data_IF_191745839501
#
_entry.id   IF_191745839501
#
_cell.length_a   1.000
_cell.length_b   1.000
_cell.length_c   1.000
_cell.angle_alpha   90.00
_cell.angle_beta   90.00
_cell.angle_gamma   90.00
#
_symmetry.space_group_name_H-M   'P 1'
#
loop_
_entity.id
_entity.type
_entity.pdbx_description
1 polymer ?
#
# COMPACT_ATOMS: atom_id res chain seq x y z
N UNK A 1 -18.47 7.09 -41.37
CA UNK A 1 -18.13 7.15 -40.17
C UNK A 1 -19.00 7.54 -39.26
N UNK A 2 -19.31 6.81 -38.03
CA UNK A 2 -20.31 7.35 -37.31
C UNK A 2 -18.94 7.60 -35.32
N UNK A 3 -19.51 8.95 -35.22
CA UNK A 3 -18.84 8.79 -34.07
C UNK A 3 -19.38 8.70 -32.94
N UNK A 4 -19.59 7.97 -31.62
CA UNK A 4 -19.78 7.66 -30.25
C UNK A 4 -20.29 8.96 -29.66
N UNK A 5 -21.19 9.01 -28.91
CA UNK A 5 -21.90 10.53 -28.42
C UNK A 5 -21.04 10.67 -27.29
N UNK A 6 -20.02 9.58 -26.52
CA UNK A 6 -19.33 9.45 -25.62
C UNK A 6 -18.07 10.23 -26.08
N UNK A 7 -17.57 10.39 -27.47
CA UNK A 7 -16.29 10.55 -27.99
C UNK A 7 -16.21 12.08 -28.28
N UNK A 8 -18.12 13.05 -28.43
CA UNK A 8 -18.19 13.96 -28.82
C UNK A 8 -18.29 14.90 -27.39
N UNK A 9 -18.99 14.09 -26.07
CA UNK A 9 -18.85 14.69 -25.17
C UNK A 9 -17.40 15.44 -24.48
N UNK A 10 -16.51 14.03 -24.60
CA UNK A 10 -15.04 14.48 -24.20
C UNK A 10 -14.65 15.40 -25.47
N UNK A 11 -14.49 15.68 -26.07
CA UNK A 11 -13.86 16.08 -27.92
C UNK A 11 -14.60 17.71 -27.93
N UNK A 12 -15.66 17.42 -27.52
CA UNK A 12 -16.33 18.89 -27.65
C UNK A 12 -17.74 19.11 -26.39
N UNK A 13 -17.05 19.58 -25.31
CA UNK A 13 -18.24 19.59 -24.05
C UNK A 13 -19.04 20.91 -24.14
N UNK A 14 -19.80 20.66 -24.19
CA UNK A 14 -20.90 21.49 -24.01
C UNK A 14 -20.69 22.92 -23.08
N UNK A 15 -20.99 24.14 -22.65
CA UNK A 15 -20.99 25.03 -21.90
C UNK A 15 -21.61 24.29 -20.34
N UNK A 16 -20.61 24.24 -19.23
CA UNK A 16 -21.50 23.76 -17.74
C UNK A 16 -21.25 21.84 -18.12
N UNK A 17 -20.90 21.38 -18.93
CA UNK A 17 -21.08 20.02 -19.14
C UNK A 17 -19.99 19.29 -18.19
N UNK A 18 -19.85 18.39 -17.88
CA UNK A 18 -18.57 17.90 -16.77
C UNK A 18 -18.12 16.50 -17.71
N UNK A 19 -17.06 17.48 -18.24
CA UNK A 19 -15.69 16.73 -19.08
C UNK A 19 -15.47 15.51 -18.12
N UNK A 20 -15.25 15.49 -16.83
CA UNK A 20 -14.41 14.77 -15.75
C UNK A 20 -15.30 13.77 -15.84
N UNK A 21 -16.74 13.40 -15.90
CA UNK A 21 -17.33 12.54 -15.87
C UNK A 21 -18.05 11.70 -16.78
N UNK A 22 -17.46 12.69 -17.83
CA UNK A 22 -17.39 11.80 -19.24
C UNK A 22 -16.02 11.12 -19.58
N UNK A 23 -14.85 11.68 -19.36
CA UNK A 23 -13.88 11.33 -19.47
C UNK A 23 -13.43 9.64 -18.31
N UNK A 24 -14.17 10.03 -17.38
CA UNK A 24 -14.38 8.83 -16.40
C UNK A 24 -15.00 7.58 -17.01
N UNK A 25 -16.67 8.11 -17.47
CA UNK A 25 -17.08 7.27 -18.25
C UNK A 25 -16.41 5.97 -19.29
N UNK A 26 -15.67 6.82 -20.29
CA UNK A 26 -14.74 6.46 -20.94
C UNK A 26 -14.11 5.15 -20.56
N UNK A 27 -13.09 5.90 -19.44
CA UNK A 27 -12.26 5.21 -19.13
C UNK A 27 -12.21 3.99 -18.31
N UNK A 28 -13.28 3.75 -18.02
CA UNK A 28 -14.35 2.23 -17.07
C UNK A 28 -14.92 1.84 -18.49
N UNK A 29 -15.19 2.17 -19.95
CA UNK A 29 -15.76 1.63 -20.47
C UNK A 29 -15.95 0.03 -21.00
N UNK A 30 -14.54 -0.68 -21.35
CA UNK A 30 -13.89 -1.86 -21.21
C UNK A 30 -14.42 -2.27 -19.61
N UNK A 31 -15.42 -3.39 -20.06
CA UNK A 31 -15.64 -4.50 -18.56
C UNK A 31 -14.45 -4.14 -17.85
N UNK A 32 -13.37 -4.96 -18.20
CA UNK A 32 -12.35 -5.16 -17.67
C UNK A 32 -11.91 -4.50 -16.50
N UNK A 33 -12.01 -2.88 -16.72
CA UNK A 33 -11.35 -1.95 -16.05
C UNK A 33 -12.59 -1.90 -15.03
N UNK A 34 -13.89 -2.15 -15.60
CA UNK A 34 -14.81 -1.61 -14.06
C UNK A 34 -14.69 -3.02 -13.01
N UNK A 35 -14.83 -3.82 -13.51
CA UNK A 35 -14.38 -5.17 -12.43
C UNK A 35 -12.78 -4.86 -11.52
N UNK A 36 -11.84 -4.08 -12.01
CA UNK A 36 -10.49 -4.43 -11.93
C UNK A 36 -10.90 -2.90 -10.65
N UNK A 37 -11.28 -1.80 -11.04
CA UNK A 37 -12.26 -0.69 -10.30
C UNK A 37 -13.12 -0.91 -9.30
N UNK A 38 -14.18 -1.71 -9.02
CA UNK A 38 -14.85 -2.21 -8.17
C UNK A 38 -14.25 -3.21 -7.08
N UNK A 39 -13.06 -3.66 -7.44
CA UNK A 39 -12.14 -4.94 -7.03
C UNK A 39 -11.07 -3.95 -6.17
N UNK A 40 -10.40 -3.16 -6.57
CA UNK A 40 -9.61 -2.17 -6.09
C UNK A 40 -9.98 -0.76 -5.85
N UNK A 41 -11.01 -0.51 -4.52
CA UNK A 41 -11.05 0.72 -4.20
C UNK A 41 -10.22 1.81 -4.60
N UNK A 42 -8.50 1.47 -4.42
CA UNK A 42 -7.66 2.66 -4.45
C UNK A 42 -6.96 1.65 -6.02
N UNK A 43 -5.97 2.73 -6.65
CA UNK A 43 -5.55 2.31 -7.64
C UNK A 43 -4.52 1.39 -7.14
N UNK A 44 -4.31 -0.01 -7.21
CA UNK A 44 -3.04 -1.04 -7.25
C UNK A 44 -1.61 -1.22 -7.18
N UNK A 45 -0.92 -1.32 -6.41
CA UNK A 45 0.39 -1.50 -7.30
C UNK A 45 0.33 -2.68 -7.99
N UNK A 46 1.38 -2.16 -9.03
CA UNK A 46 1.78 -3.15 -10.86
C UNK A 46 1.45 -4.84 -10.12
N UNK A 47 2.19 -5.33 -9.07
CA UNK A 47 2.60 -6.61 -8.76
C UNK A 47 0.99 -7.07 -8.05
N UNK A 48 0.08 -6.06 -7.30
CA UNK A 48 -1.21 -6.70 -7.32
C UNK A 48 -1.90 -7.15 -7.84
N UNK A 49 -1.64 -6.23 -8.69
CA UNK A 49 -2.73 -6.16 -10.03
C UNK A 49 -2.51 -7.66 -11.15
N UNK A 50 -1.03 -7.81 -11.58
CA UNK A 50 -0.45 -8.84 -12.30
C UNK A 50 -0.91 -10.22 -11.12
N UNK A 51 -0.96 -10.32 -10.12
CA UNK A 51 -1.19 -11.21 -9.25
C UNK A 51 -2.80 -11.71 -9.35
N UNK A 52 -3.53 -10.85 -9.26
CA UNK A 52 -5.29 -11.05 -9.71
C UNK A 52 -5.37 -11.28 -11.01
N UNK A 53 -4.66 -10.91 -11.82
CA UNK A 53 -4.84 -10.99 -13.82
C UNK A 53 -4.49 -12.81 -13.79
N UNK A 54 -3.56 -12.87 -13.00
CA UNK A 54 -3.22 -14.01 -13.43
C UNK A 54 -4.07 -15.39 -12.35
N UNK A 55 -4.14 -14.97 -11.45
CA UNK A 55 -5.60 -15.74 -10.42
C UNK A 55 -6.68 -15.67 -11.32
N UNK A 56 -7.23 -15.03 -12.23
CA UNK A 56 -8.11 -14.77 -13.00
C UNK A 56 -8.19 -15.22 -14.45
N UNK A 57 -6.85 -16.21 -14.53
CA UNK A 57 -6.61 -16.73 -15.93
C UNK A 57 -6.27 -16.08 -17.35
N UNK A 58 -5.98 -14.74 -16.77
CA UNK A 58 -5.62 -14.02 -17.92
C UNK A 58 -3.74 -14.91 -18.51
N UNK A 59 -4.15 -14.98 -20.10
CA UNK A 59 -2.82 -14.86 -20.21
C UNK A 59 -1.44 -14.22 -19.80
N UNK A 60 -0.08 -15.08 -19.68
CA UNK A 60 0.99 -14.13 -18.97
C UNK A 60 0.86 -13.11 -20.01
N UNK A 61 1.39 -13.03 -21.41
CA UNK A 61 1.85 -12.43 -22.30
C UNK A 61 0.51 -10.91 -22.44
N UNK A 62 -0.48 -10.70 -21.97
CA UNK A 62 -1.54 -9.79 -21.86
C UNK A 62 -1.33 -9.39 -20.77
N UNK A 63 -0.94 -9.60 -19.73
CA UNK A 63 -1.18 -9.20 -18.03
C UNK A 63 -0.35 -8.26 -17.97
N UNK A 64 0.89 -7.99 -18.31
CA UNK A 64 1.97 -6.64 -18.99
C UNK A 64 0.93 -5.42 -19.44
N UNK A 65 0.78 -6.11 -20.80
CA UNK A 65 0.12 -4.83 -21.71
C UNK A 65 -1.39 -4.44 -20.86
N UNK A 66 -2.41 -5.39 -20.05
CA UNK A 66 -3.83 -4.79 -19.37
C UNK A 66 -2.95 -4.08 -18.04
N UNK A 67 -2.09 -4.25 -17.22
CA UNK A 67 -1.47 -3.81 -16.26
C UNK A 67 -1.12 -2.27 -16.85
N UNK A 68 -0.50 -2.16 -17.33
CA UNK A 68 0.39 -0.76 -18.03
C UNK A 68 -0.44 -0.55 -18.16
N UNK A 69 -1.70 -0.22 -19.04
CA UNK A 69 -2.63 0.23 -19.78
C UNK A 69 -3.73 0.80 -18.48
N UNK A 70 -4.06 -0.54 -17.57
CA UNK A 70 -4.78 0.16 -16.71
C UNK A 70 -4.43 1.39 -15.56
N UNK A 71 -3.26 1.45 -15.07
CA UNK A 71 -2.11 2.20 -14.42
C UNK A 71 -2.34 3.58 -15.04
N UNK A 72 -1.67 3.45 -16.59
CA UNK A 72 -1.64 4.44 -17.25
C UNK A 72 -3.15 6.02 -16.98
N UNK A 73 -4.22 5.08 -17.55
CA UNK A 73 -5.55 5.32 -17.43
C UNK A 73 -6.00 5.96 -15.86
N UNK A 74 -5.49 5.47 -14.92
CA UNK A 74 -5.51 5.97 -13.65
C UNK A 74 -4.66 6.84 -13.36
N UNK A 75 -3.75 7.50 -13.95
CA UNK A 75 -2.53 8.02 -13.73
C UNK A 75 -3.52 8.97 -14.33
N UNK A 76 -4.03 9.15 -15.89
CA UNK A 76 -4.70 10.53 -16.56
C UNK A 76 -6.00 10.78 -15.53
N UNK A 77 -6.93 9.98 -15.62
CA UNK A 77 -7.82 9.98 -14.71
C UNK A 77 -6.97 10.75 -13.66
N UNK A 78 -5.89 10.78 -12.91
CA UNK A 78 -5.49 11.68 -11.81
C UNK A 78 -4.93 12.91 -12.20
N UNK A 79 -4.90 13.33 -13.36
CA UNK A 79 -4.16 14.52 -13.95
C UNK A 79 -5.34 14.87 -13.88
N UNK A 80 -5.94 14.54 -15.29
CA UNK A 80 -7.69 15.49 -15.38
C UNK A 80 -8.55 16.16 -14.73
N UNK A 81 -7.64 15.57 -13.01
CA UNK A 81 -8.68 16.05 -12.15
C UNK A 81 -10.28 15.35 -12.42
N UNK A 82 -10.24 14.32 -12.96
CA UNK A 82 -11.47 13.35 -13.27
C UNK A 82 -11.81 12.38 -12.32
N UNK A 83 -11.03 12.43 -10.96
CA UNK A 83 -11.18 11.62 -9.97
C UNK A 83 -11.26 12.62 -8.68
N UNK A 84 -13.01 12.43 -8.46
CA UNK A 84 -13.36 12.76 -7.52
C UNK A 84 -13.39 11.96 -6.19
N UNK A 85 -12.55 11.20 -6.28
CA UNK A 85 -12.44 10.31 -5.34
C UNK A 85 -10.99 10.74 -4.53
N UNK A 86 -11.99 12.58 -3.99
CA UNK A 86 -11.33 13.16 -2.49
C UNK A 86 -10.90 12.61 -1.33
N UNK A 87 -10.03 11.13 -1.42
CA UNK A 87 -9.24 11.50 -0.07
C UNK A 87 -8.62 13.59 -0.24
N UNK A 88 -8.80 13.80 0.94
CA UNK A 88 -8.86 15.29 0.86
C UNK A 88 -6.98 15.19 1.04
N UNK A 89 -6.60 15.25 -0.04
CA UNK A 89 -4.44 15.50 -0.31
C UNK A 89 -4.53 16.94 -0.15
N UNK A 90 -4.55 17.34 1.09
CA UNK A 90 -3.98 18.63 1.43
C UNK A 90 -2.66 18.58 0.66
N UNK A 91 -2.32 19.43 -0.87
CA UNK A 91 -1.34 19.74 -1.95
C UNK A 91 -1.29 20.64 -1.98
N UNK A 92 -0.17 21.78 -0.95
CA UNK A 92 -0.39 23.74 -1.45
C UNK A 92 1.01 23.13 -2.59
N UNK A 93 0.92 23.39 -3.74
CA UNK A 93 1.63 23.28 -5.12
C UNK A 93 3.00 23.57 -5.31
N UNK A 94 3.28 23.22 -6.47
CA UNK A 94 4.34 23.88 -7.11
C UNK A 94 4.47 23.57 -8.65
N UNK A 95 3.79 24.65 -9.48
CA UNK A 95 4.58 23.99 -11.11
C UNK A 95 5.43 24.29 -11.16
N UNK A 96 5.77 23.17 -12.52
CA UNK A 96 7.06 23.16 -13.11
C UNK A 96 6.69 22.06 -14.25
N UNK A 97 6.32 22.92 -15.62
CA UNK A 97 6.38 22.32 -16.79
C UNK A 97 8.12 22.19 -17.15
N UNK A 98 8.48 21.55 -18.29
CA UNK A 98 8.95 22.01 -19.22
C UNK A 98 8.78 21.29 -20.68
N UNK A 99 8.79 22.37 -21.58
CA UNK A 99 8.21 22.20 -23.02
C UNK A 99 9.45 21.51 -23.51
N UNK A 100 9.34 20.36 -24.29
CA UNK A 100 10.64 19.93 -25.20
C UNK A 100 9.85 19.57 -26.55
N UNK A 101 10.44 20.48 -27.18
CA UNK A 101 9.78 20.71 -28.78
C UNK A 101 10.20 19.48 -29.92
N UNK A 102 9.11 18.67 -30.61
CA UNK A 102 9.50 17.97 -31.38
C UNK A 102 9.73 18.49 -32.95
N UNK A 103 11.14 17.63 -33.50
CA UNK A 103 11.46 18.00 -34.51
C UNK A 103 11.67 16.52 -35.38
N UNK A 104 11.07 15.95 -35.87
CA UNK A 104 11.81 15.03 -36.88
C UNK A 104 13.03 14.47 -37.20
N UNK A 105 13.28 13.43 -37.62
CA UNK A 105 14.06 13.00 -39.22
C UNK A 105 13.44 11.35 -39.22
N UNK A 106 14.41 10.94 -40.49
CA UNK A 106 13.69 10.06 -41.37
C UNK A 106 13.39 9.27 -41.40
N UNK A 107 12.81 7.92 -42.03
CA UNK A 107 13.06 6.45 -41.76
C UNK A 107 14.30 5.69 -42.11
N UNK A 108 14.67 4.65 -41.95
CA UNK A 108 15.02 3.65 -42.76
C UNK A 108 14.66 2.37 -42.07
N UNK A 109 14.42 1.47 -43.08
CA UNK A 109 13.53 0.06 -42.57
C UNK A 109 15.40 -0.53 -42.46
N UNK A 110 15.41 -1.11 -41.54
CA UNK A 110 16.22 -2.32 -41.09
C UNK A 110 15.97 -3.51 -40.25
N UNK A 111 15.72 -4.59 -40.87
CA UNK A 111 15.18 -6.02 -40.45
C UNK A 111 16.48 -6.21 -39.09
N UNK A 112 15.80 -6.36 -37.96
CA UNK A 112 16.08 -6.30 -36.54
C UNK A 112 16.41 -7.40 -36.42
N UNK A 113 17.37 -8.13 -36.71
CA UNK A 113 17.89 -9.58 -35.98
C UNK A 113 17.61 -9.38 -34.67
N UNK A 114 16.52 -10.45 -34.43
CA UNK A 114 16.78 -10.76 -33.03
C UNK A 114 18.01 -11.59 -32.03
N UNK A 115 18.82 -10.27 -31.50
CA UNK A 115 20.07 -11.04 -30.77
C UNK A 115 19.39 -11.00 -29.42
N UNK A 116 18.88 -12.35 -29.08
CA UNK A 116 18.40 -12.03 -27.30
C UNK A 116 20.03 -12.19 -26.11
N UNK A 117 20.20 -10.52 -26.41
CA UNK A 117 21.10 -10.72 -25.47
C UNK A 117 20.31 -10.53 -23.88
N UNK A 118 21.17 -11.55 -23.22
CA UNK A 118 20.80 -11.38 -21.68
C UNK A 118 20.38 -10.38 -21.07
N UNK A 119 19.43 -9.91 -21.00
CA UNK A 119 18.80 -8.32 -19.72
C UNK A 119 20.44 -8.27 -19.00
N UNK A 120 20.72 -7.20 -19.07
CA UNK A 120 21.86 -6.69 -18.26
C UNK A 120 21.86 -7.02 -16.87
N UNK A 121 22.27 -7.62 -16.37
CA UNK A 121 22.08 -8.33 -14.90
C UNK A 121 22.78 -7.31 -13.74
N UNK A 122 22.18 -5.67 -13.93
CA UNK A 122 22.83 -4.91 -12.63
C UNK A 122 21.88 -5.66 -11.56
N UNK A 123 23.19 -6.53 -10.97
CA UNK A 123 23.08 -6.99 -9.69
C UNK A 123 23.63 -5.78 -8.92
N UNK A 124 22.61 -4.18 -9.21
CA UNK A 124 23.02 -3.64 -7.92
C UNK A 124 22.73 -3.94 -6.34
N UNK A 125 24.21 -4.32 -5.90
CA UNK A 125 24.34 -4.55 -4.35
C UNK A 125 23.12 -3.99 -3.20
N UNK A 126 22.21 -4.20 -3.09
CA UNK A 126 21.37 -3.83 -2.21
C UNK A 126 21.47 -4.54 -1.28
N UNK A 127 21.73 -3.70 -0.44
CA UNK A 127 21.62 -4.11 1.52
C UNK A 127 20.44 -4.83 1.85
N UNK A 128 20.12 -5.83 2.48
CA UNK A 128 18.91 -6.53 2.82
C UNK A 128 18.97 -6.47 4.33
N UNK A 129 18.49 -5.30 4.95
CA UNK A 129 18.72 -5.44 6.78
C UNK A 129 17.37 -6.06 7.00
N UNK A 130 17.51 -6.71 8.12
CA UNK A 130 16.08 -7.30 8.84
C UNK A 130 16.29 -7.27 10.24
N UNK A 131 14.82 -6.79 10.81
CA UNK A 131 14.97 -6.62 11.64
C UNK A 131 13.67 -7.53 12.44
N UNK A 132 14.58 -8.18 13.36
CA UNK A 132 13.42 -9.22 14.04
C UNK A 132 13.05 -8.69 15.25
N UNK A 133 11.31 -9.18 14.94
CA UNK A 133 10.60 -8.14 16.38
C UNK A 133 10.07 -9.26 17.61
N UNK A 134 10.48 -8.69 18.87
CA UNK A 134 9.91 -9.48 20.09
C UNK A 134 9.01 -10.46 19.92
N UNK A 135 7.27 -9.94 19.11
CA UNK A 135 6.63 -10.87 19.02
C UNK A 135 6.35 -11.59 17.97
N UNK A 136 7.35 -12.33 17.41
CA UNK A 136 7.45 -12.77 16.15
C UNK A 136 7.05 -12.99 15.28
N UNK A 137 7.35 -11.46 14.78
CA UNK A 137 7.62 -11.08 13.29
C UNK A 137 8.80 -10.44 12.77
N UNK A 138 8.96 -10.19 11.49
CA UNK A 138 10.12 -9.05 11.27
C UNK A 138 9.75 -8.33 10.48
N UNK A 139 10.31 -6.99 9.98
CA UNK A 139 10.51 -6.13 8.93
C UNK A 139 11.65 -6.13 7.99
N UNK A 140 11.63 -6.16 6.74
CA UNK A 140 12.95 -6.21 6.21
C UNK A 140 12.83 -5.30 5.44
N UNK A 141 13.86 -4.45 5.00
CA UNK A 141 14.33 -3.33 4.48
C UNK A 141 15.50 -3.16 3.66
N UNK A 142 15.27 -2.82 2.15
CA UNK A 142 16.18 -3.23 0.91
C UNK A 142 16.61 -1.91 0.67
N UNK A 143 18.03 -1.73 0.34
CA UNK A 143 17.85 -0.22 0.03
C UNK A 143 19.03 -0.35 -0.64
N UNK A 144 19.61 0.49 -2.23
CA UNK A 144 20.43 0.43 -2.40
C UNK A 144 21.65 1.41 -1.90
N UNK A 145 22.80 1.00 -2.57
CA UNK A 145 23.67 1.24 -2.04
C UNK A 145 24.15 2.88 -2.09
N UNK A 146 23.79 3.29 -2.71
CA UNK A 146 23.12 4.70 -3.25
C UNK A 146 21.87 5.46 -3.21
N UNK A 147 21.68 6.27 -2.07
CA UNK A 147 20.58 7.12 -2.21
C UNK A 147 20.89 8.41 -2.89
N UNK A 148 19.91 8.76 -3.44
CA UNK A 148 19.73 10.65 -3.04
C UNK A 148 19.16 11.33 -2.22
N UNK A 149 19.60 12.39 -2.29
CA UNK A 149 19.62 13.38 -0.80
C UNK A 149 17.42 13.47 -1.07
N UNK A 150 17.08 13.48 -2.29
CA UNK A 150 15.63 13.10 -2.83
C UNK A 150 15.31 12.53 -2.16
N UNK A 151 15.58 11.10 -2.64
CA UNK A 151 15.34 9.44 -2.14
C UNK A 151 15.23 9.16 -0.66
N UNK A 152 16.02 10.06 0.27
CA UNK A 152 16.25 9.89 1.65
C UNK A 152 15.37 10.51 2.07
N UNK A 153 14.70 11.97 1.56
CA UNK A 153 13.82 12.66 2.44
C UNK A 153 12.38 12.14 1.89
N UNK A 154 12.15 11.25 0.76
CA UNK A 154 10.78 10.29 0.90
C UNK A 154 10.61 9.09 1.10
N UNK A 155 12.13 8.15 1.58
CA UNK A 155 12.47 7.32 2.95
C UNK A 155 12.06 7.80 3.85
N UNK A 156 12.64 8.50 4.42
CA UNK A 156 12.60 9.16 5.63
C UNK A 156 10.64 9.55 6.31
N UNK A 157 10.54 10.35 5.05
CA UNK A 157 8.99 10.52 5.55
C UNK A 157 7.78 9.50 5.84
N UNK A 158 8.17 8.56 4.71
CA UNK A 158 7.65 7.05 4.38
C UNK A 158 7.63 6.23 5.76
N UNK A 159 9.12 6.69 6.57
CA UNK A 159 9.44 5.29 7.97
C UNK A 159 8.69 6.14 9.31
N UNK A 160 8.47 7.51 9.12
CA UNK A 160 7.40 8.26 9.90
C UNK A 160 6.08 8.23 10.37
N UNK A 161 5.73 8.10 8.92
CA UNK A 161 4.64 7.18 8.76
C UNK A 161 3.82 6.27 8.99
N UNK A 162 5.12 4.91 8.90
CA UNK A 162 4.98 4.05 8.75
C UNK A 162 5.42 3.48 10.91
N UNK A 163 6.22 4.35 11.42
CA UNK A 163 6.39 4.27 12.71
C UNK A 163 5.18 5.00 13.39
N UNK A 164 4.02 6.16 12.89
CA UNK A 164 3.01 6.45 13.54
C UNK A 164 1.98 5.03 13.32
N UNK A 165 1.88 4.79 12.16
CA UNK A 165 0.87 3.53 12.03
C UNK A 165 1.20 2.61 12.95
N UNK A 166 2.22 2.30 13.10
CA UNK A 166 2.99 1.03 14.09
C UNK A 166 2.85 1.78 15.61
N UNK A 167 2.16 2.95 16.07
CA UNK A 167 2.08 3.69 17.32
C UNK A 167 0.62 3.32 17.67
N UNK A 168 -0.26 4.02 16.52
CA UNK A 168 -1.63 3.45 17.03
C UNK A 168 -1.81 1.86 16.88
N UNK A 169 -1.58 0.83 16.75
CA UNK A 169 -1.28 -0.33 17.01
C UNK A 169 -0.93 -0.78 18.09
N UNK A 170 -0.05 -0.30 18.96
CA UNK A 170 0.02 -0.63 20.46
C UNK A 170 -1.11 -0.40 21.16
N UNK A 171 -1.59 -1.69 21.32
CA UNK A 171 -2.89 -1.76 22.67
C UNK A 171 -2.52 -1.24 23.67
N UNK A 172 -2.75 -0.10 24.39
CA UNK A 172 -2.51 0.16 25.79
C UNK A 172 -2.28 -0.87 26.29
N UNK A 173 -1.06 -1.69 26.88
CA UNK A 173 -1.45 -2.71 28.21
C UNK A 173 -2.01 -2.49 29.21
N UNK A 174 -3.04 -2.64 29.14
CA UNK A 174 -3.85 -2.40 30.38
C UNK A 174 -2.67 -2.96 31.70
N UNK A 175 -2.76 -1.89 32.90
CA UNK A 175 -1.82 -2.00 33.75
C UNK A 175 -3.15 -2.84 34.64
N UNK A 176 -3.54 -3.81 34.93
CA UNK A 176 -4.28 -4.82 35.19
C UNK A 176 -3.40 -6.06 35.93
N UNK A 177 -2.18 -5.97 35.99
CA UNK A 177 -1.22 -7.14 36.86
C UNK A 177 -1.02 -6.41 38.32
N UNK A 178 -0.79 -5.43 38.49
CA UNK A 178 -0.39 -4.88 40.04
C UNK A 178 -1.12 -4.72 40.66
N UNK A 179 -2.80 -4.32 40.80
CA UNK A 179 -3.50 -4.08 41.83
C UNK A 179 -4.28 -4.89 42.62
N UNK A 180 -3.37 -5.59 42.19
CA UNK A 180 -4.48 -7.73 42.71
C UNK A 180 -3.55 -8.24 43.85
N UNK A 181 -2.30 -7.71 43.73
CA UNK A 181 -1.30 -7.99 44.96
C UNK A 181 -1.15 -7.60 46.01
N UNK A 182 -1.64 -6.69 46.31
CA UNK A 182 -1.79 -5.78 47.58
C UNK A 182 -2.60 -5.57 48.97
N UNK A 183 -3.97 -6.18 48.75
CA UNK A 183 -4.94 -6.62 49.06
C UNK A 183 -5.64 -7.67 49.97
N UNK A 184 -4.34 -9.10 49.61
CA UNK A 184 -4.80 -9.99 50.63
C UNK A 184 -3.77 -10.66 51.65
N UNK A 185 -2.70 -9.95 52.32
CA UNK A 185 -1.82 -9.80 53.36
C UNK A 185 -2.83 -9.32 54.56
N UNK A 186 -4.06 -8.95 55.10
CA UNK A 186 -4.48 -7.98 55.62
C UNK A 186 -5.23 -9.12 56.86
N UNK A 187 -5.45 -9.99 56.42
CA UNK A 187 -6.50 -10.40 57.42
C UNK A 187 -6.24 -12.09 57.78
N UNK A 188 -5.71 -13.03 58.44
CA UNK A 188 -5.78 -13.89 59.23
C UNK A 188 -4.54 -14.33 60.16
N UNK A 189 -3.79 -12.97 61.15
CA UNK A 189 -3.13 -13.12 62.33
C UNK A 189 -4.15 -12.78 63.86
N UNK A 190 -5.30 -13.44 64.18
CA UNK A 190 -5.69 -13.30 65.19
C UNK A 190 -6.30 -14.64 65.65
N UNK A 191 -5.78 -14.87 66.57
CA UNK A 191 -6.31 -16.23 68.12
C UNK A 191 -6.23 -17.63 67.33
N UNK A 192 -5.67 -18.43 68.03
CA UNK A 192 -5.93 -19.65 68.48
C UNK A 192 -4.42 -19.77 69.72
N UNK A 193 -3.82 -19.26 70.33
CA UNK A 193 -3.19 -20.30 71.25
C UNK A 193 -3.99 -19.92 72.46
N UNK A 194 -4.24 -21.18 72.96
CA UNK A 194 -4.35 -21.86 74.41
C UNK A 194 -4.86 -23.17 74.15
N UNK A 195 -3.32 -23.88 74.96
CA UNK A 195 -3.99 -24.94 75.61
C UNK A 195 -3.74 -26.64 75.08
N UNK A 196 -2.56 -27.19 75.07
CA UNK A 196 -2.65 -28.57 75.09
C UNK A 196 -2.73 -28.88 76.59
N UNK A 197 -3.91 -29.20 77.21
CA UNK A 197 -4.24 -29.41 78.38
C UNK A 197 -5.15 -30.84 78.53
N UNK A 198 -4.87 -32.32 78.22
CA UNK A 198 -5.49 -33.29 79.13
C UNK A 198 -4.33 -34.49 78.86
N UNK A 199 -3.41 -34.89 79.70
CA UNK A 199 -3.43 -36.04 80.45
C UNK A 199 -4.76 -36.81 80.94
N UNK A 200 -5.09 -37.89 80.19
CA UNK A 200 -5.58 -38.77 80.72
C UNK A 200 -5.96 -40.66 80.52
N UNK A 201 -4.64 -41.22 81.13
CA UNK A 201 -4.88 -42.46 81.70
C UNK A 201 -5.77 -43.66 81.40
N UNK A 202 -5.41 -44.76 81.20
CA UNK A 202 -6.83 -45.46 81.53
C UNK A 202 -7.09 -46.63 80.29
N UNK A 203 -6.23 -47.82 80.50
CA UNK A 203 -6.32 -48.93 80.81
C UNK A 203 -7.55 -49.85 80.72
N UNK A 204 -7.80 -51.22 80.08
CA UNK A 204 -8.75 -52.29 80.38
C UNK A 204 -8.43 -52.77 78.98
#
# INVERSE_FOLDING_TARGET
MRVSDLAVDILHPEPGADTAAAVQRAAFAPSLYMDLFERFEVTPSEGALKSYLKRSGFLESAINAVTSAYLETCEYLKQSGATDLSVPSDVTGAESEPQTTNEQVMATMHASKVINTPPPSHAHNAQADILNLTGGGYASLVLPDELSANEFSDLKDWLKLMAKRAKRRIKPVESSAVEQAADKNRTDNSGYLDDPGYLGDGEG
#
